data_IF_398726708322
#
_entry.id   IF_398726708322
#
_cell.length_a   1.000
_cell.length_b   1.000
_cell.length_c   1.000
_cell.angle_alpha   90.00
_cell.angle_beta   90.00
_cell.angle_gamma   90.00
#
_symmetry.space_group_name_H-M   'P 1'
#
loop_
_entity.id
_entity.type
_entity.pdbx_description
1 polymer ?
#
# COMPACT_ATOMS: atom_id res chain seq x y z
N UNK A 1 -12.27 -9.32 2.02
CA UNK A 1 -13.18 -8.04 2.26
C UNK A 1 -12.52 -7.18 0.82
N UNK A 2 -12.55 -7.48 -0.39
CA UNK A 2 -12.04 -6.71 -1.56
C UNK A 2 -12.22 -5.22 -1.54
N UNK A 3 -11.56 -4.52 -0.66
CA UNK A 3 -11.57 -3.23 -0.88
C UNK A 3 -11.25 -2.58 -1.89
N UNK A 4 -12.28 -2.51 -2.68
CA UNK A 4 -12.24 -1.75 -3.85
C UNK A 4 -11.65 0.24 -3.60
N UNK A 5 -10.36 -0.05 -3.32
CA UNK A 5 -9.59 1.08 -3.41
C UNK A 5 -10.29 2.93 -3.57
N UNK A 6 -11.01 3.13 -3.37
CA UNK A 6 -11.58 4.51 -3.95
C UNK A 6 -10.14 5.30 -4.40
N UNK A 7 -9.88 5.53 -5.52
CA UNK A 7 -8.39 5.86 -6.19
C UNK A 7 -9.36 7.58 -6.22
N UNK A 8 -8.79 8.43 -5.97
CA UNK A 8 -9.04 10.34 -5.87
C UNK A 8 -9.92 10.41 -5.17
N UNK A 9 -9.22 10.33 -4.20
CA UNK A 9 -11.06 10.84 -2.92
C UNK A 9 -10.10 12.72 -2.77
N UNK A 10 -10.97 13.59 -3.64
CA UNK A 10 -10.92 14.60 -4.06
C UNK A 10 -10.47 15.19 -2.53
N UNK A 11 -9.64 16.41 -2.21
CA UNK A 11 -9.79 17.11 -0.83
C UNK A 11 -11.01 17.52 -0.31
N UNK A 12 -11.97 18.35 -1.16
CA UNK A 12 -13.23 18.70 -0.99
C UNK A 12 -14.20 17.46 -0.14
N UNK A 13 -14.13 15.68 -1.27
CA UNK A 13 -14.53 15.07 -0.41
C UNK A 13 -14.12 14.80 1.42
N UNK A 14 -12.94 14.58 1.35
CA UNK A 14 -12.12 14.66 2.45
C UNK A 14 -12.87 15.54 3.59
N UNK A 15 -12.60 16.91 3.31
CA UNK A 15 -13.23 17.95 4.23
C UNK A 15 -14.69 17.96 4.80
N UNK A 16 -15.54 17.22 3.73
CA UNK A 16 -17.24 17.03 3.90
C UNK A 16 -17.43 16.00 4.72
N UNK A 17 -15.97 14.48 4.61
CA UNK A 17 -16.07 13.53 5.64
C UNK A 17 -15.58 14.13 6.92
N UNK A 18 -14.83 15.05 7.26
CA UNK A 18 -13.81 15.48 8.45
C UNK A 18 -15.30 16.71 9.29
N UNK A 19 -15.81 17.30 8.10
CA UNK A 19 -17.24 17.92 8.87
C UNK A 19 -18.25 17.33 9.32
N UNK A 20 -18.49 16.50 9.15
CA UNK A 20 -19.76 15.12 9.65
C UNK A 20 -19.30 14.64 10.87
N UNK A 21 -17.93 14.51 10.60
CA UNK A 21 -17.54 13.88 12.08
C UNK A 21 -17.40 14.51 12.66
N UNK A 22 -16.57 15.59 12.94
CA UNK A 22 -16.22 16.85 13.99
C UNK A 22 -17.82 16.86 14.56
N UNK A 23 -19.29 17.22 13.85
CA UNK A 23 -20.75 17.34 14.25
C UNK A 23 -21.13 16.36 14.71
N UNK A 24 -20.72 14.98 14.93
CA UNK A 24 -21.36 13.88 15.35
C UNK A 24 -20.23 13.60 16.81
N UNK A 25 -19.14 13.94 16.72
CA UNK A 25 -18.38 13.73 17.75
C UNK A 25 -18.09 14.35 19.34
N UNK A 26 -18.84 14.15 19.82
CA UNK A 26 -18.75 14.99 21.68
C UNK A 26 -17.39 15.39 21.76
N UNK A 27 -15.95 14.62 21.23
CA UNK A 27 -14.60 15.27 21.83
C UNK A 27 -13.82 15.96 20.71
N UNK A 28 -14.19 15.97 19.43
CA UNK A 28 -13.39 16.90 18.71
C UNK A 28 -13.61 17.94 18.30
N UNK A 29 -13.15 19.16 18.24
CA UNK A 29 -13.44 20.14 18.91
C UNK A 29 -13.54 21.24 16.95
N UNK A 30 -12.49 20.75 16.55
CA UNK A 30 -12.10 20.97 15.13
C UNK A 30 -11.73 20.08 13.76
N UNK A 31 -11.86 20.72 13.22
CA UNK A 31 -11.53 19.12 11.61
C UNK A 31 -9.62 18.69 11.40
N UNK A 32 -8.89 20.02 11.92
CA UNK A 32 -7.47 19.93 11.91
C UNK A 32 -7.25 18.63 13.45
N UNK A 33 -8.01 18.51 14.45
CA UNK A 33 -7.90 17.31 14.92
C UNK A 33 -8.00 16.07 14.23
N UNK A 34 -9.17 16.16 13.36
CA UNK A 34 -9.59 14.77 12.94
C UNK A 34 -8.55 14.59 11.38
N UNK A 35 -8.38 15.43 10.98
CA UNK A 35 -6.98 15.72 10.30
C UNK A 35 -6.17 14.67 10.78
N UNK A 36 -5.28 15.15 11.93
CA UNK A 36 -3.87 14.56 12.09
C UNK A 36 -4.36 13.50 12.87
N UNK A 37 -5.39 12.97 13.69
CA UNK A 37 -5.79 11.68 13.84
C UNK A 37 -5.91 10.49 12.57
N UNK A 38 -6.49 11.30 11.08
CA UNK A 38 -6.26 10.08 10.36
C UNK A 38 -5.15 9.96 9.46
N UNK A 39 -4.00 10.96 9.69
CA UNK A 39 -2.66 10.84 9.17
C UNK A 39 -2.22 9.97 10.24
N UNK A 40 -2.15 10.21 11.29
CA UNK A 40 -1.52 8.40 12.02
C UNK A 40 -2.25 7.23 11.74
N UNK A 41 -3.31 7.49 11.76
CA UNK A 41 -3.83 5.90 11.56
C UNK A 41 -3.10 5.09 9.92
N UNK A 42 -3.49 6.89 9.28
CA UNK A 42 -2.57 5.88 7.33
C UNK A 42 -1.30 5.60 8.02
N UNK A 43 -0.32 6.22 8.49
CA UNK A 43 0.94 5.93 8.64
C UNK A 43 1.21 4.61 10.02
N UNK A 44 0.28 4.30 10.37
CA UNK A 44 0.43 3.27 11.24
C UNK A 44 -0.46 2.31 9.92
N UNK A 45 -1.09 1.90 9.44
CA UNK A 45 -1.62 1.23 8.08
C UNK A 45 -0.17 1.15 7.27
N UNK A 46 0.42 2.16 6.80
CA UNK A 46 1.47 1.95 5.66
C UNK A 46 2.38 1.27 6.61
N UNK A 47 3.05 1.79 7.95
CA UNK A 47 3.88 1.14 8.21
C UNK A 47 3.96 -0.45 8.08
N UNK A 48 2.16 -0.74 8.69
CA UNK A 48 2.09 -2.23 8.50
C UNK A 48 2.02 -3.02 7.34
N UNK A 49 1.64 -2.69 6.06
CA UNK A 49 1.29 -3.09 4.95
C UNK A 49 2.73 -2.76 4.63
N UNK A 50 3.99 -2.30 4.70
CA UNK A 50 5.41 -2.11 4.36
C UNK A 50 5.68 -3.62 4.83
N UNK A 51 5.63 -3.87 6.58
CA UNK A 51 5.87 -5.18 7.24
C UNK A 51 5.69 -5.96 6.02
N UNK A 52 4.18 -5.98 6.19
CA UNK A 52 3.60 -7.67 4.83
C UNK A 52 4.08 -7.59 3.95
N UNK A 53 4.55 -6.39 2.80
CA UNK A 53 5.35 -6.52 1.68
C UNK A 53 6.77 -6.52 2.06
N UNK A 54 7.41 -6.75 2.79
CA UNK A 54 9.01 -7.34 2.88
C UNK A 54 8.73 -8.80 3.48
N UNK A 55 7.83 -9.48 4.31
CA UNK A 55 7.69 -10.61 4.04
C UNK A 55 7.41 -11.50 3.04
N UNK A 56 6.44 -11.16 2.36
CA UNK A 56 5.95 -11.39 0.80
C UNK A 56 7.48 -11.49 0.02
N UNK A 57 8.22 -9.94 0.11
CA UNK A 57 9.65 -10.18 -0.76
C UNK A 57 10.70 -11.06 -0.19
N UNK A 58 10.41 -11.28 1.13
CA UNK A 58 11.69 -12.42 2.01
C UNK A 58 11.31 -14.14 1.01
N UNK A 59 9.84 -14.05 1.39
CA UNK A 59 9.39 -15.26 0.87
C UNK A 59 9.76 -15.79 -0.80
N UNK A 60 9.59 -14.29 -1.57
CA UNK A 60 10.09 -14.85 -3.04
C UNK A 60 11.25 -15.07 -2.63
N UNK A 61 12.58 -14.09 -2.45
CA UNK A 61 14.10 -14.38 -2.15
C UNK A 61 14.16 -15.67 -2.15
N UNK A 62 13.57 -16.08 -0.77
CA UNK A 62 13.98 -17.49 -0.63
C UNK A 62 13.18 -18.48 -1.55
N UNK A 63 12.26 -18.39 -2.31
CA UNK A 63 11.65 -19.40 -2.90
C UNK A 63 12.97 -19.02 -4.00
N UNK A 64 13.15 -18.39 -4.54
CA UNK A 64 14.35 -18.25 -5.82
C UNK A 64 15.51 -18.94 -5.09
N UNK A 65 15.99 -19.43 -4.05
CA UNK A 65 17.46 -19.76 -3.72
C UNK A 65 16.43 -21.29 -3.76
N UNK A 66 15.36 -22.06 -3.72
CA UNK A 66 14.77 -23.15 -4.20
C UNK A 66 14.93 -24.10 -5.31
N UNK A 67 14.65 -22.89 -6.20
CA UNK A 67 14.20 -22.94 -7.89
C UNK A 67 15.34 -23.85 -7.96
N UNK A 68 15.71 -25.10 -8.76
CA UNK A 68 17.14 -25.57 -9.28
C UNK A 68 17.38 -25.31 -10.39
N UNK A 69 18.42 -24.85 -11.09
CA UNK A 69 18.70 -24.44 -12.23
C UNK A 69 18.87 -25.23 -12.94
N UNK A 70 18.85 -26.91 -13.00
CA UNK A 70 19.26 -27.98 -13.56
C UNK A 70 17.74 -28.10 -14.49
N UNK A 71 16.56 -27.95 -13.96
CA UNK A 71 15.16 -28.46 -14.33
C UNK A 71 14.62 -27.44 -15.50
N UNK A 72 14.19 -28.30 -16.19
CA UNK A 72 13.60 -27.67 -17.65
C UNK A 72 12.51 -26.25 -17.88
N UNK A 73 12.10 -26.37 -16.36
CA UNK A 73 11.19 -24.83 -16.53
C UNK A 73 11.74 -23.46 -15.41
N UNK A 74 12.48 -24.29 -15.05
CA UNK A 74 13.58 -23.55 -13.72
C UNK A 74 13.24 -21.72 -14.49
N UNK A 75 14.07 -21.62 -15.56
CA UNK A 75 14.40 -20.02 -16.36
C UNK A 75 12.55 -19.48 -16.00
N UNK A 76 11.28 -20.43 -16.43
CA UNK A 76 10.03 -19.91 -16.34
C UNK A 76 9.66 -19.28 -14.88
N UNK A 77 9.43 -20.19 -14.17
CA UNK A 77 9.80 -19.72 -12.72
C UNK A 77 10.47 -19.18 -12.20
N UNK A 78 11.55 -18.84 -12.05
CA UNK A 78 12.20 -17.67 -11.98
C UNK A 78 11.88 -16.40 -12.59
N UNK A 79 11.36 -16.65 -13.26
CA UNK A 79 11.06 -15.49 -14.74
C UNK A 79 9.65 -14.46 -13.74
N UNK A 80 8.54 -15.41 -13.26
CA UNK A 80 7.73 -15.38 -12.54
C UNK A 80 7.80 -14.68 -11.01
N UNK A 81 8.82 -15.65 -10.26
CA UNK A 81 9.33 -14.52 -9.48
C UNK A 81 9.74 -13.52 -9.51
N UNK A 82 10.71 -13.04 -9.76
CA UNK A 82 10.86 -11.61 -10.34
C UNK A 82 10.53 -10.75 -11.23
N UNK A 83 9.38 -10.80 -12.09
CA UNK A 83 7.98 -10.01 -11.93
C UNK A 83 6.97 -9.61 -10.76
N UNK A 84 7.04 -11.08 -9.85
CA UNK A 84 6.18 -10.75 -8.49
C UNK A 84 7.03 -9.84 -7.87
N UNK A 85 8.24 -9.96 -7.36
CA UNK A 85 9.12 -9.49 -6.67
C UNK A 85 9.62 -7.68 -7.10
N UNK A 86 9.96 -7.60 -8.40
CA UNK A 86 9.17 -6.37 -9.08
C UNK A 86 8.02 -5.32 -8.82
N UNK A 87 6.81 -6.08 -8.88
CA UNK A 87 5.60 -5.69 -8.01
C UNK A 87 5.70 -4.99 -6.86
N UNK A 88 5.88 -5.85 -5.61
CA UNK A 88 5.89 -6.12 -4.48
C UNK A 88 7.06 -4.42 -3.96
N UNK A 89 7.81 -4.83 -4.87
CA UNK A 89 9.23 -3.88 -4.24
C UNK A 89 8.38 -2.25 -4.89
N UNK A 90 7.62 -2.71 -5.75
CA UNK A 90 7.25 -1.09 -6.68
C UNK A 90 6.22 -1.06 -5.66
N UNK A 91 5.51 -1.63 -5.11
CA UNK A 91 4.51 -1.31 -4.23
C UNK A 91 4.60 -0.89 -3.18
N UNK A 92 6.12 -1.31 -2.33
CA UNK A 92 6.91 -0.98 -1.21
C UNK A 92 7.37 0.66 -1.33
N UNK A 93 7.99 0.75 -2.52
CA UNK A 93 8.37 2.17 -2.93
C UNK A 93 7.33 3.26 -3.17
N UNK A 94 6.29 2.66 -3.53
CA UNK A 94 4.64 3.82 -3.16
C UNK A 94 4.52 4.07 -1.74
N UNK A 95 4.13 2.90 -1.28
CA UNK A 95 3.94 2.85 0.43
C UNK A 95 5.27 3.69 1.58
N UNK A 96 6.09 3.35 0.76
CA UNK A 96 7.66 4.55 1.56
C UNK A 96 7.62 6.16 1.15
N UNK A 97 7.01 6.03 -0.15
CA UNK A 97 6.61 7.76 -0.37
C UNK A 97 5.37 7.89 0.78
N UNK A 98 4.70 7.54 1.37
CA UNK A 98 3.41 7.57 2.24
C UNK A 98 4.55 7.99 3.10
N UNK A 99 5.11 6.94 3.96
CA UNK A 99 5.66 7.36 5.20
C UNK A 99 6.54 8.26 5.49
N UNK A 100 7.23 8.67 4.44
CA UNK A 100 8.88 9.54 3.90
C UNK A 100 7.92 11.57 4.66
N UNK A 101 6.73 11.24 4.02
CA UNK A 101 5.85 12.59 4.42
C UNK A 101 5.77 12.83 5.83
N UNK A 102 6.86 12.32 6.82
CA UNK A 102 6.70 12.88 8.16
C UNK A 102 6.37 14.44 8.17
N UNK A 103 5.27 14.36 8.19
CA UNK A 103 4.92 16.50 8.66
C UNK A 103 4.87 16.58 6.93
N UNK A 104 3.90 18.04 6.65
CA UNK A 104 3.89 19.12 6.00
C UNK A 104 5.26 19.80 5.81
N UNK A 105 5.72 19.17 4.31
CA UNK A 105 6.66 19.70 3.69
C UNK A 105 6.41 21.64 3.57
N UNK A 106 5.40 21.86 3.98
CA UNK A 106 5.02 23.34 3.70
C UNK A 106 4.72 23.58 5.32
N UNK A 107 5.35 23.52 6.41
CA UNK A 107 5.78 24.97 7.85
C UNK A 107 6.22 25.63 7.22
N UNK A 108 6.09 26.36 5.92
CA UNK A 108 6.39 28.22 6.12
C UNK A 108 5.63 28.36 6.92
N UNK A 109 6.46 29.40 8.23
CA UNK A 109 5.38 29.54 9.48
C UNK A 109 4.45 30.72 9.22
N UNK A 110 3.61 30.98 8.60
CA UNK A 110 2.80 32.21 8.13
C UNK A 110 1.34 32.01 7.46
N UNK A 111 0.85 31.09 7.22
CA UNK A 111 -0.56 30.74 6.53
C UNK A 111 -1.60 31.05 8.04
N UNK A 112 -2.68 31.65 7.42
CA UNK A 112 -3.84 31.72 8.64
C UNK A 112 -4.44 30.26 8.74
N UNK A 113 -5.57 30.22 9.91
CA UNK A 113 -5.67 28.68 10.45
C UNK A 113 -6.28 28.10 9.45
N UNK A 114 -6.83 28.39 8.41
CA UNK A 114 -7.97 28.18 7.21
C UNK A 114 -6.72 27.46 6.37
N UNK A 115 -5.99 28.10 5.94
CA UNK A 115 -4.96 28.09 4.94
C UNK A 115 -4.04 26.23 5.26
N UNK A 116 -4.16 26.46 6.99
CA UNK A 116 -3.38 25.14 7.56
C UNK A 116 -4.53 24.08 7.49
N UNK A 117 -5.38 24.65 7.53
CA UNK A 117 -6.72 23.07 7.22
C UNK A 117 -6.58 22.86 5.41
N UNK A 118 -6.61 23.77 5.00
CA UNK A 118 -6.45 22.98 3.60
C UNK A 118 -5.59 22.23 3.17
N UNK A 119 -4.33 22.90 3.38
CA UNK A 119 -2.85 22.27 3.25
C UNK A 119 -2.86 20.69 3.58
N UNK A 120 -3.31 20.59 4.89
CA UNK A 120 -3.70 19.48 5.67
C UNK A 120 -4.52 18.30 5.11
N UNK A 121 -5.99 18.82 4.90
CA UNK A 121 -6.62 17.90 3.87
C UNK A 121 -5.88 17.41 2.76
N UNK A 122 -5.22 18.79 1.73
CA UNK A 122 -4.73 18.03 0.26
C UNK A 122 -3.69 17.12 0.60
N UNK A 123 -3.12 17.11 1.52
CA UNK A 123 -1.40 16.28 1.98
C UNK A 123 -2.28 15.09 2.17
N UNK A 124 -3.74 15.08 3.71
CA UNK A 124 -4.07 13.78 3.83
C UNK A 124 -4.80 13.22 2.51
N UNK A 125 -5.34 13.51 1.61
CA UNK A 125 -5.94 13.02 0.56
C UNK A 125 -4.92 13.20 -0.46
N UNK A 126 -3.44 13.38 -0.40
CA UNK A 126 -2.86 12.72 -1.37
C UNK A 126 -2.31 12.00 -0.95
N UNK A 127 -1.86 11.42 0.33
CA UNK A 127 -1.36 10.55 1.44
C UNK A 127 -2.54 9.19 1.23
N UNK A 128 -3.45 9.29 1.48
CA UNK A 128 -4.41 8.10 1.46
C UNK A 128 -4.79 7.35 -0.36
N UNK A 129 -4.43 8.80 -1.42
CA UNK A 129 -4.48 7.89 -2.51
C UNK A 129 -2.93 7.28 -2.68
N UNK A 130 -1.92 7.31 -2.16
CA UNK A 130 -1.00 6.62 -2.92
C UNK A 130 -0.80 5.24 -1.70
N UNK A 131 -1.25 4.94 -0.44
CA UNK A 131 -1.57 4.20 0.42
C UNK A 131 -2.15 3.22 -0.37
N UNK A 132 -3.70 3.79 -0.92
CA UNK A 132 -4.70 2.80 -1.72
C UNK A 132 -4.24 2.40 -2.98
N UNK A 133 -3.18 3.33 -3.78
CA UNK A 133 -2.51 2.26 -4.71
C UNK A 133 -1.94 1.59 -4.29
N UNK A 134 -0.74 1.63 -3.09
CA UNK A 134 -0.02 0.69 -2.44
C UNK A 134 -0.19 -0.98 -2.14
N UNK A 135 -1.80 -0.35 -1.68
CA UNK A 135 -2.68 -1.64 -1.01
C UNK A 135 -3.37 -2.16 -2.28
N UNK A 136 -3.78 -1.77 -3.47
CA UNK A 136 -4.56 -2.32 -4.68
C UNK A 136 -3.09 -3.48 -5.18
N UNK A 137 -2.06 -2.71 -5.83
CA UNK A 137 -1.02 -3.40 -6.82
C UNK A 137 -0.80 -4.69 -5.56
N UNK A 138 -0.74 -4.52 -3.93
CA UNK A 138 -0.07 -5.56 -3.45
C UNK A 138 -1.33 -6.70 -3.01
N UNK A 139 -2.79 -6.34 -3.09
CA UNK A 139 -4.18 -7.15 -3.36
C UNK A 139 -4.35 -8.00 -4.39
N UNK A 140 -3.55 -6.80 -5.41
CA UNK A 140 -3.60 -7.70 -6.86
C UNK A 140 -2.88 -9.12 -6.98
N UNK A 141 -1.22 -8.39 -6.74
CA UNK A 141 -0.27 -8.93 -6.34
C UNK A 141 -0.27 -10.65 -6.04
N UNK A 142 -1.24 -10.19 -4.37
CA UNK A 142 -1.12 -12.04 -4.08
C UNK A 142 -2.55 -12.45 -4.60
N UNK A 143 -3.53 -11.79 -5.58
CA UNK A 143 -4.39 -12.34 -6.25
C UNK A 143 -3.89 -13.30 -7.42
N UNK A 144 -2.83 -12.93 -8.01
CA UNK A 144 -2.23 -13.16 -9.07
C UNK A 144 -1.04 -14.31 -8.61
N UNK A 145 -0.48 -14.30 -7.70
CA UNK A 145 0.46 -15.05 -6.84
C UNK A 145 -0.24 -16.56 -6.60
N UNK A 146 -1.81 -16.71 -6.12
CA UNK A 146 -2.47 -17.43 -5.89
C UNK A 146 -2.59 -18.92 -7.08
N UNK A 147 -2.49 -17.90 -8.20
CA UNK A 147 -3.17 -19.05 -9.48
C UNK A 147 -1.53 -19.55 -10.02
N UNK A 148 -0.70 -18.33 -9.50
CA UNK A 148 0.73 -18.67 -10.30
C UNK A 148 1.42 -19.54 -9.68
N UNK A 149 0.93 -19.68 -8.19
CA UNK A 149 1.61 -21.29 -7.30
C UNK A 149 1.14 -22.58 -7.45
N UNK A 150 -0.25 -22.34 -7.79
CA UNK A 150 -1.08 -23.54 -8.70
C UNK A 150 -0.40 -24.06 -9.91
N UNK A 151 -0.06 -23.35 -10.45
CA UNK A 151 -0.06 -23.31 -11.88
C UNK A 151 1.90 -24.08 -11.57
N UNK A 152 2.54 -23.70 -11.05
CA UNK A 152 3.94 -23.96 -10.62
C UNK A 152 3.67 -25.24 -9.77
N UNK A 153 2.96 -25.46 -8.79
CA UNK A 153 2.62 -27.20 -8.30
C UNK A 153 1.90 -28.13 -9.10
N UNK A 154 1.51 -27.54 -9.95
CA UNK A 154 0.43 -28.68 -11.15
C UNK A 154 1.82 -29.14 -12.11
N UNK A 155 2.94 -28.16 -12.27
CA UNK A 155 4.38 -28.08 -13.31
C UNK A 155 5.27 -29.29 -12.55
N UNK A 156 5.35 -28.94 -11.48
CA UNK A 156 6.22 -29.90 -10.19
C UNK A 156 5.53 -30.88 -10.39
N UNK A 157 4.10 -31.86 -9.90
CA UNK A 157 3.82 -32.54 -10.17
C UNK A 157 3.79 -33.43 -11.16
N UNK A 158 3.88 -33.00 -12.38
CA UNK A 158 3.94 -33.80 -13.47
C UNK A 158 5.37 -33.75 -13.97
N UNK A 159 6.66 -33.92 -13.43
CA UNK A 159 7.74 -33.52 -13.58
C UNK A 159 7.99 -34.69 -12.56
N UNK A 160 7.22 -34.57 -11.33
CA UNK A 160 7.94 -35.66 -10.39
C UNK A 160 6.74 -37.65 -10.80
N UNK A 161 6.17 -36.96 -11.93
CA UNK A 161 4.88 -38.56 -12.31
C UNK A 161 5.73 -38.85 -13.38
N UNK A 162 6.88 -38.50 -14.05
CA UNK A 162 7.20 -39.11 -14.81
C UNK A 162 8.14 -39.81 -14.49
#
# INVERSE_FOLDING_TARGET
MISWAKFNITPEQERRYHVVRVKASPGMNAISESVVYDMSVLDSKSAALLTFISVAIAGLIFSLGLVDGQAPDARLIRGGIFVFLALFVYAAWIDLRCLHIIGPKILSAESDGDDYESISIAELSRRRNKYSLALFLCETGFMLLGPFLMLWILVTYRVISI
#
